data_IF_345960624239
#
_entry.id   IF_345960624239
#
_cell.length_a   1.000
_cell.length_b   1.000
_cell.length_c   1.000
_cell.angle_alpha   90.00
_cell.angle_beta   90.00
_cell.angle_gamma   90.00
#
_symmetry.space_group_name_H-M   'P 1'
#
loop_
_entity.id
_entity.type
_entity.pdbx_description
1 polymer ?
#
# COMPACT_ATOMS: atom_id res chain seq x y z
N UNK A 1 -18.72 -10.60 9.80
CA UNK A 1 -18.13 -9.14 9.98
C UNK A 1 -16.24 -9.54 9.50
N UNK A 2 -15.95 -8.95 8.55
CA UNK A 2 -14.82 -9.33 7.77
C UNK A 2 -13.60 -9.24 8.70
N UNK A 3 -12.81 -10.05 8.81
CA UNK A 3 -11.11 -10.14 9.15
C UNK A 3 -10.53 -9.55 9.13
N UNK A 4 -9.91 -8.23 9.61
CA UNK A 4 -8.69 -7.44 8.74
C UNK A 4 -7.20 -7.28 9.30
N UNK A 5 -6.08 -7.78 8.84
CA UNK A 5 -4.72 -8.10 9.52
C UNK A 5 -4.26 -6.88 8.44
N UNK A 6 -3.81 -6.42 10.01
CA UNK A 6 -2.72 -5.51 9.40
C UNK A 6 -1.63 -5.25 10.72
N UNK A 7 -0.94 -4.57 10.40
CA UNK A 7 0.89 -4.29 10.84
C UNK A 7 0.17 -3.85 12.77
N UNK A 8 0.38 -4.13 13.78
CA UNK A 8 0.13 -4.00 15.17
C UNK A 8 1.32 -2.87 15.78
N UNK A 9 1.41 -2.18 16.78
CA UNK A 9 -0.12 -2.08 17.88
C UNK A 9 -1.15 -1.49 16.95
N UNK A 10 -2.56 -1.63 17.87
CA UNK A 10 -3.31 -0.53 17.04
C UNK A 10 -2.27 0.87 17.41
N UNK A 11 -3.49 1.67 16.34
CA UNK A 11 -2.90 3.53 16.31
C UNK A 11 -1.47 3.43 15.18
N UNK A 12 -1.25 2.61 14.93
CA UNK A 12 -0.29 2.95 13.48
C UNK A 12 -0.67 3.46 12.09
N UNK A 13 -0.46 4.16 11.44
CA UNK A 13 -0.72 4.53 9.99
C UNK A 13 -1.41 3.54 9.45
N UNK A 14 -0.84 2.25 9.15
CA UNK A 14 -2.08 0.83 8.45
C UNK A 14 -3.38 1.22 9.00
N UNK A 15 -3.78 1.30 10.18
CA UNK A 15 -4.70 1.67 10.83
C UNK A 15 -5.65 2.71 10.42
N UNK A 16 -4.64 3.36 10.16
CA UNK A 16 -4.97 4.96 10.03
C UNK A 16 -5.69 4.55 8.60
N UNK A 17 -5.11 4.24 7.66
CA UNK A 17 -5.38 3.88 6.50
C UNK A 17 -6.87 2.77 6.21
N UNK A 18 -6.61 2.00 6.74
CA UNK A 18 -7.35 1.13 7.00
C UNK A 18 -8.88 1.47 7.30
N UNK A 19 -8.74 2.36 8.36
CA UNK A 19 -10.03 3.43 8.73
C UNK A 19 -10.92 4.18 7.67
N UNK A 20 -9.94 5.00 7.02
CA UNK A 20 -10.36 5.50 5.88
C UNK A 20 -10.53 4.81 4.68
N UNK A 21 -10.06 4.29 4.74
CA UNK A 21 -10.80 3.12 3.41
C UNK A 21 -11.80 2.20 3.79
N UNK A 22 -11.96 2.27 4.60
CA UNK A 22 -13.65 1.95 5.33
C UNK A 22 -14.54 3.03 5.50
N UNK A 23 -14.07 4.11 5.94
CA UNK A 23 -15.02 5.32 5.81
C UNK A 23 -15.28 5.78 4.49
N UNK A 24 -14.66 5.32 3.57
CA UNK A 24 -15.12 5.43 1.95
C UNK A 24 -15.08 4.64 1.12
N UNK A 25 -15.93 3.52 1.47
CA UNK A 25 -16.61 1.97 1.44
C UNK A 25 -15.49 1.38 -0.11
N UNK A 26 -14.37 1.58 0.59
CA UNK A 26 -13.59 1.07 -0.30
C UNK A 26 -13.23 -0.80 0.48
N UNK A 27 -13.40 -1.40 1.08
CA UNK A 27 -13.30 -2.45 2.02
C UNK A 27 -14.71 -3.57 1.56
N UNK A 28 -14.35 -4.59 0.84
CA UNK A 28 -15.53 -5.51 0.39
C UNK A 28 -15.87 -5.88 1.54
N UNK A 29 -17.71 -5.97 1.84
CA UNK A 29 -18.15 -6.71 2.57
C UNK A 29 -18.15 -6.12 4.21
N UNK A 30 -17.02 -4.49 4.33
CA UNK A 30 -17.00 -3.73 5.35
C UNK A 30 -18.36 -2.34 4.97
N UNK A 31 -19.43 -2.68 5.80
CA UNK A 31 -20.39 -1.50 5.68
C UNK A 31 -19.41 -0.10 6.49
N UNK A 32 -19.19 1.47 6.18
CA UNK A 32 -18.62 2.17 7.18
C UNK A 32 -19.38 2.13 8.27
N UNK A 33 -18.52 2.48 9.18
CA UNK A 33 -19.41 2.23 10.85
C UNK A 33 -20.32 3.26 11.17
N UNK A 34 -21.26 2.36 11.47
CA UNK A 34 -22.50 3.33 12.39
C UNK A 34 -22.16 4.70 13.03
N UNK A 35 -22.90 5.25 13.72
CA UNK A 35 -22.68 6.30 14.47
C UNK A 35 -22.07 5.86 16.05
N UNK A 36 -21.84 4.76 16.26
CA UNK A 36 -21.33 4.00 17.65
C UNK A 36 -19.79 3.93 17.24
N UNK A 37 -19.69 4.09 16.48
CA UNK A 37 -18.04 4.18 16.77
C UNK A 37 -16.95 2.96 16.07
N UNK A 38 -18.03 1.68 16.28
CA UNK A 38 -17.40 0.57 16.15
C UNK A 38 -17.13 0.25 14.57
N UNK A 39 -15.70 0.07 14.75
CA UNK A 39 -15.55 -0.55 12.93
C UNK A 39 -15.91 -1.57 12.75
N UNK A 40 -16.29 -1.52 11.22
CA UNK A 40 -17.77 -2.64 10.83
C UNK A 40 -16.69 -4.04 10.14
N UNK A 41 -15.17 -4.01 11.04
CA UNK A 41 -14.21 -5.51 11.02
C UNK A 41 -14.15 -5.61 11.88
N UNK A 42 -13.29 -7.26 12.28
CA UNK A 42 -12.76 -7.55 13.42
C UNK A 42 -10.82 -7.32 12.78
N UNK A 43 -10.75 -6.32 13.69
CA UNK A 43 -8.90 -6.55 13.73
C UNK A 43 -7.60 -8.20 13.96
N UNK A 44 -6.92 -8.29 13.04
CA UNK A 44 -5.89 -9.31 13.21
C UNK A 44 -4.50 -8.91 13.49
N UNK A 45 -4.52 -8.18 14.52
CA UNK A 45 -2.69 -7.21 14.76
C UNK A 45 -1.65 -8.82 14.06
N UNK A 46 -0.59 -8.44 13.52
CA UNK A 46 0.50 -8.83 13.23
C UNK A 46 1.74 -7.84 13.67
N UNK A 47 2.93 -9.01 13.48
CA UNK A 47 4.06 -8.64 14.12
C UNK A 47 4.89 -7.94 13.00
N UNK A 48 4.48 -7.94 12.01
CA UNK A 48 5.19 -7.55 10.49
C UNK A 48 3.91 -7.47 9.68
N UNK A 49 4.54 -6.96 8.42
CA UNK A 49 3.86 -6.85 6.84
C UNK A 49 3.39 -7.98 6.16
N UNK A 50 4.50 -8.96 6.17
CA UNK A 50 4.72 -10.15 5.86
C UNK A 50 3.63 -10.81 6.36
N UNK A 51 3.28 -11.27 7.94
CA UNK A 51 2.61 -11.73 8.91
C UNK A 51 1.38 -10.91 8.26
N UNK A 52 0.33 -10.57 8.31
CA UNK A 52 -0.28 -9.60 7.97
C UNK A 52 -0.95 -10.30 6.82
N UNK A 53 0.02 -10.60 5.41
CA UNK A 53 -0.07 -11.19 4.47
C UNK A 53 -0.41 -12.79 4.37
N UNK A 54 0.65 -13.40 5.08
CA UNK A 54 0.35 -14.55 5.79
C UNK A 54 -0.70 -15.21 6.50
N UNK A 55 -1.42 -13.65 6.97
CA UNK A 55 -2.73 -14.64 7.96
C UNK A 55 -3.70 -14.44 6.84
N UNK A 56 -3.94 -13.79 5.54
CA UNK A 56 -4.41 -13.75 4.67
C UNK A 56 -4.57 -15.19 3.85
N UNK A 57 -3.25 -16.00 3.70
CA UNK A 57 -3.00 -17.16 3.17
C UNK A 57 -3.41 -18.19 3.99
N UNK A 58 -3.34 -17.96 5.05
CA UNK A 58 -3.76 -19.37 6.53
C UNK A 58 -5.56 -19.00 6.27
N UNK A 59 -5.94 -18.62 5.57
CA UNK A 59 -7.55 -17.88 6.31
C UNK A 59 -7.67 -17.56 7.66
N UNK A 60 -7.05 -16.65 8.53
CA UNK A 60 -6.86 -16.10 10.02
C UNK A 60 -7.72 -14.75 9.75
N UNK A 61 -7.56 -13.87 8.67
CA UNK A 61 -7.86 -12.83 7.61
C UNK A 61 -8.44 -13.12 6.21
N UNK A 62 -9.58 -12.19 5.97
CA UNK A 62 -10.64 -12.32 4.71
C UNK A 62 -9.57 -11.16 4.21
N UNK A 63 -9.13 -10.58 4.28
CA UNK A 63 -8.05 -9.20 4.03
C UNK A 63 -6.92 -8.41 5.29
N UNK A 64 -6.02 -8.11 4.39
CA UNK A 64 -4.76 -6.75 4.52
C UNK A 64 -4.90 -6.24 4.24
N UNK A 65 -4.71 -5.39 5.06
CA UNK A 65 -3.89 -3.92 5.01
C UNK A 65 -2.89 -3.54 4.90
N UNK A 66 -1.54 -3.47 4.20
CA UNK A 66 -0.45 -3.18 4.26
C UNK A 66 0.18 -1.86 3.39
N UNK A 67 1.20 -1.35 3.87
CA UNK A 67 1.89 -0.29 2.99
C UNK A 67 2.78 -0.69 1.77
N UNK A 68 2.94 -0.23 0.35
CA UNK A 68 3.26 -0.78 -0.71
C UNK A 68 4.50 -0.20 -0.91
N UNK A 69 4.23 1.46 -0.69
CA UNK A 69 4.98 2.53 -1.28
C UNK A 69 5.01 3.89 -0.26
N UNK A 70 6.03 4.09 0.01
CA UNK A 70 6.76 5.51 0.55
C UNK A 70 7.21 6.33 -0.49
N UNK A 71 7.02 7.99 -0.05
CA UNK A 71 7.67 8.68 -1.11
C UNK A 71 8.74 9.05 -0.46
N UNK A 72 9.38 8.65 0.57
CA UNK A 72 10.66 9.11 0.69
C UNK A 72 11.62 7.77 0.66
N UNK A 73 11.19 6.86 1.50
CA UNK A 73 11.73 5.39 1.43
C UNK A 73 11.95 4.37 0.30
N UNK A 74 10.69 4.48 -0.63
CA UNK A 74 10.56 4.36 -1.80
C UNK A 74 9.73 2.76 -1.34
N UNK A 75 10.08 1.38 -2.21
CA UNK A 75 9.11 0.72 -1.89
C UNK A 75 9.17 -0.33 -1.00
N UNK A 76 8.43 -0.53 -0.16
CA UNK A 76 8.09 -1.28 1.20
C UNK A 76 8.54 -2.76 0.86
N UNK A 77 9.80 -3.19 0.49
CA UNK A 77 10.25 -4.70 -0.14
C UNK A 77 10.15 -5.37 0.72
N UNK A 78 9.11 -6.13 1.96
CA UNK A 78 8.56 -7.08 2.74
C UNK A 78 7.23 -7.15 2.31
N UNK A 79 6.80 -5.91 1.70
CA UNK A 79 5.54 -6.56 0.97
C UNK A 79 5.53 -6.97 -0.73
N UNK A 80 6.41 -6.24 -1.01
CA UNK A 80 6.80 -6.75 -2.63
C UNK A 80 6.94 -8.25 -2.31
N UNK A 81 8.04 -8.54 -1.73
CA UNK A 81 8.69 -9.75 -1.67
C UNK A 81 7.61 -11.13 -1.31
N UNK A 82 6.45 -10.66 -0.19
CA UNK A 82 5.54 -11.39 0.31
C UNK A 82 4.18 -11.36 -0.82
N UNK A 83 4.08 -10.48 -1.85
CA UNK A 83 3.35 -10.55 -2.93
C UNK A 83 3.44 -11.40 -4.02
N UNK A 84 4.99 -11.16 -3.99
CA UNK A 84 5.60 -12.16 -5.42
C UNK A 84 5.94 -13.55 -5.34
N UNK A 85 5.56 -14.39 -3.54
CA UNK A 85 6.03 -15.88 -3.72
C UNK A 85 4.81 -16.58 -2.73
N UNK A 86 4.76 -17.41 -2.61
CA UNK A 86 3.47 -18.77 -1.91
C UNK A 86 2.41 -18.03 -2.22
N UNK A 87 1.15 -18.69 -2.04
CA UNK A 87 -0.11 -18.82 -2.77
C UNK A 87 -0.03 -16.99 -3.12
N UNK A 88 -1.02 -16.96 -4.68
CA UNK A 88 -1.20 -15.89 -5.14
C UNK A 88 -2.16 -15.13 -3.71
N UNK A 89 -2.05 -13.98 -4.03
CA UNK A 89 -2.70 -12.58 -3.27
C UNK A 89 -3.06 -11.88 -4.38
N UNK A 90 -4.21 -10.80 -4.04
CA UNK A 90 -4.64 -9.98 -4.86
C UNK A 90 -4.89 -8.71 -4.17
N UNK A 91 -4.65 -7.36 -4.69
CA UNK A 91 -5.07 -6.23 -4.48
C UNK A 91 -6.03 -5.87 -4.94
N UNK A 92 -7.08 -5.20 -3.90
CA UNK A 92 -8.83 -5.09 -4.37
C UNK A 92 -8.67 -2.87 -4.26
N UNK A 93 -7.57 -3.01 -3.09
CA UNK A 93 -7.72 -0.95 -3.47
C UNK A 93 -6.12 -0.83 -2.65
N UNK A 94 -6.49 0.84 -2.86
CA UNK A 94 -5.51 1.01 -2.62
C UNK A 94 -5.47 3.08 -2.12
N UNK A 95 -5.21 3.06 -0.90
CA UNK A 95 -5.11 5.04 -0.46
C UNK A 95 -4.04 5.35 -0.14
N UNK A 96 -3.71 6.52 -0.39
CA UNK A 96 -2.55 7.48 -0.22
C UNK A 96 -2.42 7.82 1.04
N UNK A 97 -1.84 8.31 1.69
CA UNK A 97 -2.17 8.66 3.42
C UNK A 97 -0.64 9.30 3.28
N UNK A 98 -0.83 10.86 3.34
CA UNK A 98 -0.03 11.75 3.70
C UNK A 98 0.76 11.73 5.18
N UNK A 99 1.79 11.79 4.94
CA UNK A 99 2.58 11.21 6.78
C UNK A 99 3.08 12.48 7.55
N UNK A 100 1.99 12.54 8.92
CA UNK A 100 2.53 13.34 9.67
C UNK A 100 2.06 12.78 11.22
N UNK A 101 3.81 13.71 11.75
CA UNK A 101 3.26 12.43 12.82
C UNK A 101 2.92 14.04 14.07
N UNK A 102 2.45 13.56 15.40
CA UNK A 102 2.09 13.97 16.44
C UNK A 102 3.30 13.75 17.32
N UNK A 103 3.92 14.67 18.24
CA UNK A 103 4.43 14.67 19.23
C UNK A 103 3.24 14.47 20.66
N UNK A 104 3.41 13.18 21.21
CA UNK A 104 2.81 13.39 22.21
C UNK A 104 3.29 13.39 23.71
N UNK A 105 2.93 13.61 24.47
CA UNK A 105 3.38 13.69 26.02
C UNK A 105 2.29 12.50 27.38
N UNK A 106 2.18 12.77 28.55
CA UNK A 106 1.72 12.37 29.23
C UNK A 106 0.67 13.42 29.85
N UNK A 107 -0.78 13.29 30.08
CA UNK A 107 -1.75 14.29 30.39
C UNK A 107 -1.33 15.23 31.24
N UNK A 108 -1.30 16.56 31.27
CA UNK A 108 -0.94 17.22 32.27
C UNK A 108 0.57 17.68 32.26
N UNK A 109 1.68 17.02 31.81
CA UNK A 109 3.08 17.20 31.25
C UNK A 109 3.45 18.76 31.72
N UNK A 110 4.07 19.13 32.88
CA UNK A 110 4.49 20.43 32.70
C UNK A 110 6.33 20.85 32.86
N UNK A 111 7.02 18.94 33.31
CA UNK A 111 8.07 19.13 33.07
C UNK A 111 9.05 19.03 31.98
N UNK A 112 10.53 19.25 31.76
CA UNK A 112 11.32 19.17 30.92
C UNK A 112 11.29 17.69 29.82
N UNK A 113 10.93 17.62 28.63
CA UNK A 113 11.56 16.35 28.15
C UNK A 113 12.76 16.28 27.91
N UNK A 114 12.93 14.96 28.60
CA UNK A 114 14.33 14.93 28.90
C UNK A 114 14.45 13.77 28.04
N UNK A 115 13.51 12.58 27.55
CA UNK A 115 13.56 11.93 26.82
C UNK A 115 12.09 11.61 25.56
N UNK A 116 12.71 11.43 24.38
CA UNK A 116 11.11 11.18 23.36
C UNK A 116 11.48 9.68 22.60
N UNK A 117 10.57 9.18 22.79
CA UNK A 117 10.47 7.48 21.90
C UNK A 117 10.18 7.99 20.33
N UNK A 118 10.99 7.20 19.60
CA UNK A 118 10.64 7.34 18.20
C UNK A 118 10.92 6.01 17.68
N UNK A 119 10.41 5.51 16.72
CA UNK A 119 10.53 5.04 15.34
C UNK A 119 12.21 5.35 14.58
N UNK A 120 12.78 4.61 14.24
CA UNK A 120 13.55 5.07 13.31
C UNK A 120 13.30 6.05 11.91
N UNK A 121 12.14 5.35 11.37
CA UNK A 121 11.76 5.67 10.63
C UNK A 121 11.47 7.11 10.30
N UNK A 122 10.23 7.44 11.76
CA UNK A 122 9.68 8.44 11.97
C UNK A 122 10.33 9.67 12.63
N UNK A 123 11.83 9.26 13.36
CA UNK A 123 12.64 9.66 13.70
C UNK A 123 13.51 10.36 12.83
N UNK A 124 13.90 10.13 11.32
CA UNK A 124 14.46 10.26 10.63
C UNK A 124 13.68 11.80 9.79
N UNK A 125 11.92 12.05 10.21
CA UNK A 125 11.05 12.47 8.71
C UNK A 125 10.82 13.84 10.38
N UNK A 126 11.28 14.14 11.47
CA UNK A 126 10.72 14.84 12.43
C UNK A 126 12.29 15.48 13.23
N UNK A 127 13.62 14.77 12.76
CA UNK A 127 14.96 15.52 12.77
C UNK A 127 15.09 16.59 13.20
N UNK A 128 14.76 17.42 12.24
CA UNK A 128 14.93 19.02 12.52
C UNK A 128 14.19 20.14 13.13
N UNK A 129 12.65 18.96 13.43
CA UNK A 129 11.71 19.56 14.32
C UNK A 129 11.88 19.25 15.79
N UNK A 130 12.90 18.32 16.29
CA UNK A 130 12.63 17.50 17.60
C UNK A 130 14.14 18.86 17.85
N UNK A 131 15.53 18.84 16.76
CA UNK A 131 16.12 19.37 17.25
C UNK A 131 16.38 21.33 17.78
N UNK A 132 14.91 21.40 16.85
CA UNK A 132 14.73 22.78 17.13
C UNK A 132 14.00 23.29 18.51
N UNK A 133 13.35 22.34 18.70
CA UNK A 133 11.87 22.63 20.29
C UNK A 133 12.66 21.65 21.08
N UNK A 134 13.19 20.49 21.24
CA UNK A 134 13.89 19.38 22.07
C UNK A 134 15.00 19.34 21.97
N UNK A 135 15.82 20.26 21.87
CA UNK A 135 17.39 19.86 21.97
C UNK A 135 17.82 19.38 22.59
N UNK A 136 17.87 19.13 24.41
CA UNK A 136 18.62 18.57 24.95
C UNK A 136 17.39 17.17 25.68
N UNK A 137 16.93 16.34 24.27
CA UNK A 137 16.27 15.41 24.70
C UNK A 137 16.89 14.41 24.19
N UNK A 138 17.16 12.94 24.28
CA UNK A 138 17.52 12.14 24.48
C UNK A 138 16.50 11.22 23.73
N UNK A 139 16.48 10.22 22.32
CA UNK A 139 15.97 9.79 21.37
C UNK A 139 15.86 8.07 22.46
N UNK A 140 14.92 7.70 22.53
CA UNK A 140 14.48 6.25 22.91
C UNK A 140 14.46 5.67 21.51
N UNK A 141 14.78 4.52 21.24
CA UNK A 141 14.30 3.77 20.00
C UNK A 141 12.71 2.96 20.51
N UNK A 142 11.86 2.82 19.61
CA UNK A 142 10.43 2.68 19.87
C UNK A 142 10.69 1.79 18.51
N UNK A 143 9.77 0.61 18.22
CA UNK A 143 9.13 -0.78 17.49
C UNK A 143 8.98 -0.24 16.60
N UNK A 144 7.38 1.05 16.72
CA UNK A 144 6.69 1.45 16.11
C UNK A 144 6.42 2.70 16.20
N UNK A 145 5.37 3.33 15.51
CA UNK A 145 5.04 4.91 15.78
C UNK A 145 3.55 4.60 17.06
N UNK A 146 2.79 3.33 17.06
CA UNK A 146 1.84 3.40 18.05
C UNK A 146 2.63 2.84 19.65
N UNK A 147 3.79 2.18 19.83
CA UNK A 147 4.37 1.81 20.27
C UNK A 147 5.51 3.05 21.32
N UNK A 148 5.47 3.90 20.59
CA UNK A 148 5.78 5.33 21.07
C UNK A 148 5.26 5.63 21.57
N UNK A 149 3.66 6.14 21.17
CA UNK A 149 3.01 6.44 22.14
C UNK A 149 3.12 5.52 23.24
N UNK A 150 2.35 4.57 23.07
CA UNK A 150 2.81 3.35 24.69
C UNK A 150 4.18 3.41 25.63
N UNK A 151 5.09 3.74 25.29
CA UNK A 151 6.50 4.28 25.92
C UNK A 151 6.16 5.73 26.54
N UNK A 152 5.12 6.40 26.52
CA UNK A 152 4.47 7.48 27.01
C UNK A 152 3.68 7.28 28.40
N UNK A 153 2.12 6.36 27.49
CA UNK A 153 1.46 6.61 28.39
C UNK A 153 2.39 5.52 29.61
N UNK A 154 3.08 5.13 29.79
CA UNK A 154 4.16 3.89 30.45
C UNK A 154 4.74 4.66 31.53
N UNK A 155 5.15 5.57 30.79
CA UNK A 155 5.87 6.63 31.49
C UNK A 155 7.25 6.04 31.05
N UNK A 156 7.44 5.42 30.37
CA UNK A 156 9.37 4.86 30.04
C UNK A 156 10.05 6.23 29.21
N UNK A 157 8.89 6.68 28.50
CA UNK A 157 9.23 8.58 27.66
C UNK A 157 8.57 9.67 28.24
N UNK A 158 9.48 10.75 28.72
CA UNK A 158 8.60 12.00 28.42
C UNK A 158 7.77 12.37 27.20
N UNK A 159 8.21 12.11 26.26
CA UNK A 159 7.04 12.47 24.73
C UNK A 159 7.60 11.55 23.80
N UNK A 160 6.29 11.44 23.13
CA UNK A 160 6.55 10.23 21.70
C UNK A 160 6.59 11.12 20.35
N UNK A 161 7.60 10.58 19.63
CA UNK A 161 6.89 10.54 17.80
C UNK A 161 5.98 9.67 17.52
N UNK A 162 4.40 9.67 17.30
CA UNK A 162 3.73 8.51 17.27
C UNK A 162 2.54 9.37 15.66
N UNK A 163 1.12 8.42 16.02
CA UNK A 163 0.16 9.13 15.29
C UNK A 163 -0.80 9.98 16.09
N UNK A 164 -1.79 10.64 15.46
CA UNK A 164 -2.93 11.03 16.49
C UNK A 164 -3.88 10.31 16.93
N UNK A 165 -4.22 9.02 16.09
CA UNK A 165 -4.70 8.06 16.95
C UNK A 165 -4.07 7.23 17.61
N UNK A 166 -3.55 7.14 17.87
CA UNK A 166 -2.33 6.61 18.84
C UNK A 166 -2.43 7.41 20.02
N UNK A 167 -2.23 9.03 19.87
CA UNK A 167 -2.56 9.47 20.89
C UNK A 167 -4.14 9.71 21.38
N UNK A 168 -5.05 9.65 20.85
CA UNK A 168 -5.88 9.64 21.22
C UNK A 168 -6.78 8.43 21.72
N UNK A 169 -6.10 7.14 21.42
CA UNK A 169 -6.17 5.47 22.36
C UNK A 169 -5.53 5.85 23.51
N UNK A 170 -4.23 6.29 23.58
CA UNK A 170 -3.66 6.45 24.99
C UNK A 170 -4.21 7.69 25.50
N UNK A 171 -4.79 8.45 25.23
CA UNK A 171 -5.18 9.01 26.33
C UNK A 171 -4.13 10.03 26.41
N UNK A 172 -3.61 10.68 25.70
CA UNK A 172 -2.14 11.42 25.62
C UNK A 172 -2.16 13.07 25.36
N UNK A 173 -1.71 14.08 25.65
CA UNK A 173 -1.85 15.50 25.02
C UNK A 173 -0.69 15.41 24.03
N UNK A 174 -1.68 15.95 23.18
CA UNK A 174 -0.69 16.30 21.73
C UNK A 174 0.18 17.69 22.15
N UNK A 175 1.96 17.48 22.27
CA UNK A 175 2.92 18.89 22.42
C UNK A 175 2.37 19.59 21.14
N UNK A 176 2.69 18.93 19.64
CA UNK A 176 3.09 19.35 18.64
C UNK A 176 1.98 18.01 17.64
N UNK A 177 1.38 19.03 16.50
CA UNK A 177 0.57 17.94 15.31
C UNK A 177 1.12 18.69 13.82
N UNK A 178 0.89 17.59 13.19
CA UNK A 178 1.55 17.65 11.92
C UNK A 178 2.91 18.31 11.70
N UNK A 179 4.02 17.54 13.01
CA UNK A 179 5.21 17.67 12.70
C UNK A 179 5.90 16.48 11.51
N UNK A 180 6.57 17.14 10.67
CA UNK A 180 7.31 16.44 9.47
C UNK A 180 8.81 17.66 8.61
N UNK A 181 9.56 16.79 8.70
CA UNK A 181 10.63 17.90 8.30
C UNK A 181 10.46 17.79 6.55
N UNK A 182 10.11 17.12 5.81
CA UNK A 182 9.46 17.15 4.33
C UNK A 182 7.95 16.73 3.78
N UNK A 183 7.41 17.83 3.26
CA UNK A 183 6.14 18.46 3.34
C UNK A 183 5.52 17.49 2.56
N UNK A 184 5.77 16.69 1.73
CA UNK A 184 5.17 16.03 1.08
C UNK A 184 5.64 14.48 1.09
N UNK A 185 5.75 14.02 2.32
CA UNK A 185 6.08 12.41 2.87
C UNK A 185 4.46 11.64 2.69
N UNK A 186 4.19 10.69 1.72
CA UNK A 186 3.27 9.81 1.65
C UNK A 186 3.93 8.32 1.41
N UNK A 187 2.56 7.64 2.30
CA UNK A 187 2.37 6.09 2.21
C UNK A 187 1.70 5.69 1.03
N UNK A 188 1.56 5.18 0.08
CA UNK A 188 0.62 4.50 -0.47
C UNK A 188 0.17 2.69 0.37
N UNK A 189 -1.02 2.93 0.61
CA UNK A 189 -1.57 1.64 1.32
C UNK A 189 -2.06 0.52 0.51
N UNK A 190 -2.28 -0.65 0.42
CA UNK A 190 -3.08 -1.72 -0.63
C UNK A 190 -3.89 -2.62 0.58
N UNK A 191 -5.18 -2.70 0.28
CA UNK A 191 -5.85 -3.70 0.47
C UNK A 191 -5.69 -5.11 -0.23
N UNK A 192 -5.37 -5.89 0.48
CA UNK A 192 -4.89 -7.71 -0.32
C UNK A 192 -6.01 -8.36 -0.02
N UNK A 193 -6.19 -9.34 -0.47
CA UNK A 193 -7.53 -10.89 -0.51
C UNK A 193 -6.31 -12.01 -1.00
N UNK A 194 -7.57 -12.98 -1.19
CA UNK A 194 -7.46 -14.35 -1.82
C UNK A 194 -7.96 -13.73 -2.93
N UNK A 195 -7.28 -14.49 -4.20
CA UNK A 195 -7.56 -14.11 -5.84
C UNK A 195 -9.03 -14.43 -5.74
N UNK A 196 -9.90 -13.04 -6.12
CA UNK A 196 -11.17 -13.15 -7.07
C UNK A 196 -11.61 -12.09 -8.09
N UNK A 197 -12.75 -12.14 -7.99
CA UNK A 197 -13.02 -10.83 -9.39
C UNK A 197 -12.81 -9.56 -8.83
N UNK A 198 -12.06 -8.82 -9.77
CA UNK A 198 -11.32 -7.40 -9.51
C UNK A 198 -12.85 -6.49 -8.83
N UNK A 199 -12.16 -5.50 -8.51
CA UNK A 199 -13.27 -4.37 -8.40
C UNK A 199 -13.90 -3.80 -9.91
N UNK A 200 -14.99 -3.30 -10.34
CA UNK A 200 -15.64 -3.14 -11.06
C UNK A 200 -14.53 -1.68 -12.09
N UNK A 201 -14.30 -1.50 -13.47
CA UNK A 201 -13.88 -0.49 -13.92
C UNK A 201 -14.13 0.89 -13.71
N UNK A 202 -13.52 1.47 -13.24
CA UNK A 202 -13.95 3.38 -13.43
C UNK A 202 -13.53 3.91 -13.90
N UNK A 203 -12.37 3.39 -15.13
CA UNK A 203 -12.05 4.75 -16.22
C UNK A 203 -10.96 5.33 -15.45
N UNK A 204 -10.24 5.27 -13.86
CA UNK A 204 -9.30 5.83 -13.06
C UNK A 204 -8.62 4.65 -12.78
N UNK A 205 -8.23 3.74 -13.13
CA UNK A 205 -7.54 2.45 -12.52
C UNK A 205 -6.52 2.18 -12.52
N UNK A 206 -5.85 1.09 -11.93
CA UNK A 206 -4.54 0.76 -11.89
C UNK A 206 -4.40 -0.64 -11.87
N UNK A 207 -3.61 -1.26 -13.01
CA UNK A 207 -3.13 -2.65 -12.21
C UNK A 207 -1.91 -3.20 -12.42
N UNK A 208 -1.48 -4.19 -11.64
CA UNK A 208 -0.44 -4.35 -11.07
C UNK A 208 -0.28 -5.92 -11.41
N UNK A 209 1.25 -6.07 -11.81
CA UNK A 209 1.69 -7.44 -12.44
C UNK A 209 3.09 -7.83 -11.56
N UNK A 210 3.39 -9.32 -11.15
CA UNK A 210 4.88 -9.44 -11.25
C UNK A 210 5.35 -10.09 -12.27
N UNK A 211 6.32 -10.12 -13.15
CA UNK A 211 6.84 -10.52 -14.38
C UNK A 211 7.89 -11.18 -13.55
N UNK A 212 7.97 -12.55 -14.03
CA UNK A 212 9.24 -13.44 -13.62
C UNK A 212 9.94 -13.59 -15.62
N UNK A 213 11.07 -12.97 -15.92
CA UNK A 213 12.00 -13.01 -17.03
C UNK A 213 12.74 -14.24 -16.85
N UNK A 214 13.14 -14.68 -18.65
CA UNK A 214 14.32 -15.06 -19.04
C UNK A 214 15.64 -14.07 -18.78
N UNK A 215 16.89 -14.35 -18.43
CA UNK A 215 17.58 -13.89 -17.97
C UNK A 215 18.72 -13.83 -19.41
N UNK A 216 17.79 -12.76 -20.03
CA UNK A 216 18.23 -12.66 -21.80
C UNK A 216 18.22 -11.31 -21.99
N UNK A 217 19.32 -11.00 -23.00
CA UNK A 217 19.44 -9.81 -23.45
C UNK A 217 17.96 -9.01 -24.47
N UNK A 218 17.41 -7.90 -23.44
CA UNK A 218 16.38 -7.44 -24.33
C UNK A 218 14.93 -8.10 -23.36
N UNK A 219 15.22 -8.82 -22.97
CA UNK A 219 14.22 -9.54 -22.28
C UNK A 219 13.06 -8.57 -21.42
N UNK A 220 13.34 -7.61 -20.66
CA UNK A 220 12.62 -6.54 -19.76
C UNK A 220 12.18 -5.64 -21.17
N UNK A 221 12.79 -5.46 -21.85
CA UNK A 221 12.78 -4.36 -22.84
C UNK A 221 11.76 -4.75 -23.85
N UNK A 222 11.41 -5.90 -23.75
CA UNK A 222 10.40 -6.81 -24.93
C UNK A 222 9.28 -6.80 -23.98
N UNK A 223 8.88 -7.39 -22.68
CA UNK A 223 8.38 -7.38 -21.64
C UNK A 223 7.15 -5.80 -21.95
N UNK A 224 8.22 -4.67 -21.42
CA UNK A 224 8.00 -3.18 -21.93
C UNK A 224 7.11 -2.31 -23.01
N UNK A 225 7.51 -3.08 -23.62
CA UNK A 225 7.09 -2.88 -25.28
C UNK A 225 5.69 -3.31 -25.65
N UNK A 226 5.46 -4.69 -24.74
CA UNK A 226 3.62 -4.75 -24.84
C UNK A 226 2.84 -4.10 -24.12
N UNK A 227 3.32 -2.81 -23.64
CA UNK A 227 2.62 -2.01 -22.78
C UNK A 227 2.86 -0.27 -23.84
N UNK A 228 3.78 -0.13 -23.89
CA UNK A 228 4.28 0.86 -24.99
C UNK A 228 3.65 0.67 -26.04
N UNK A 229 3.36 0.09 -27.08
CA UNK A 229 2.53 -0.25 -28.22
C UNK A 229 1.02 -0.70 -27.97
N UNK A 230 0.86 -0.34 -27.02
CA UNK A 230 -0.93 -0.09 -27.06
C UNK A 230 -0.87 1.19 -26.35
N UNK A 231 -0.10 2.02 -25.89
CA UNK A 231 -0.44 3.56 -25.12
C UNK A 231 -0.52 3.41 -23.75
N UNK A 232 -0.33 2.48 -23.11
CA UNK A 232 -0.59 2.18 -21.36
C UNK A 232 0.65 2.47 -21.01
N UNK A 233 0.33 3.49 -20.17
CA UNK A 233 1.40 4.39 -18.84
C UNK A 233 1.39 3.08 -18.25
N UNK A 234 2.91 3.26 -18.05
CA UNK A 234 3.87 2.68 -16.87
C UNK A 234 3.88 3.53 -15.31
N UNK A 235 3.59 3.23 -14.32
CA UNK A 235 3.65 4.41 -12.83
C UNK A 235 4.63 4.03 -12.10
N UNK A 236 5.22 2.94 -12.31
CA UNK A 236 5.89 1.76 -11.52
C UNK A 236 6.62 0.75 -12.25
N UNK A 237 7.85 0.94 -11.78
CA UNK A 237 8.89 -0.62 -12.08
C UNK A 237 9.43 -0.89 -11.03
N UNK A 238 9.75 -1.88 -10.11
CA UNK A 238 10.86 -2.24 -9.67
C UNK A 238 11.46 -3.50 -9.39
N UNK A 239 12.71 -4.18 -9.57
CA UNK A 239 13.46 -4.82 -9.53
C UNK A 239 13.43 -5.72 -8.50
N UNK A 240 13.36 -7.15 -8.33
CA UNK A 240 13.56 -7.53 -7.08
C UNK A 240 14.17 -9.41 -7.20
N UNK A 241 15.71 -9.51 -6.61
CA UNK A 241 15.87 -10.18 -6.90
C UNK A 241 15.06 -11.83 -6.69
N UNK A 242 14.75 -12.82 -7.28
CA UNK A 242 14.20 -14.01 -6.96
C UNK A 242 14.61 -14.54 -5.74
N UNK A 243 15.81 -14.59 -4.90
CA UNK A 243 16.56 -15.26 -4.41
C UNK A 243 16.51 -16.35 -4.14
N UNK A 244 16.41 -17.31 -5.44
CA UNK A 244 16.72 -19.02 -5.77
C UNK A 244 17.56 -18.53 -6.81
N UNK A 245 18.74 -17.83 -7.21
CA UNK A 245 19.40 -17.98 -7.81
C UNK A 245 20.15 -16.52 -8.40
N UNK A 246 21.85 -16.12 -7.88
CA UNK A 246 22.01 -15.35 -7.93
C UNK A 246 21.77 -14.68 -9.99
N UNK A 247 21.74 -13.27 -9.89
CA UNK A 247 21.12 -12.99 -11.36
C UNK A 247 20.08 -13.28 -12.34
N UNK A 248 18.96 -13.54 -11.16
CA UNK A 248 17.94 -14.00 -11.72
C UNK A 248 16.38 -13.04 -11.13
N UNK A 249 16.27 -11.91 -11.79
CA UNK A 249 15.15 -11.06 -11.18
C UNK A 249 13.50 -10.80 -11.49
N UNK A 250 12.98 -10.59 -10.75
CA UNK A 250 11.67 -10.26 -10.71
C UNK A 250 11.05 -8.86 -10.56
N UNK A 251 10.08 -8.65 -11.63
CA UNK A 251 9.95 -6.88 -11.75
C UNK A 251 8.71 -6.82 -11.45
N UNK A 252 8.48 -6.09 -10.73
CA UNK A 252 6.88 -5.61 -10.50
C UNK A 252 6.76 -4.32 -11.38
N UNK A 253 5.44 -4.29 -12.25
CA UNK A 253 4.95 -3.37 -13.01
C UNK A 253 3.40 -2.70 -12.64
N UNK A 254 3.55 -1.30 -12.57
CA UNK A 254 2.13 -0.73 -12.35
C UNK A 254 2.00 -0.08 -13.63
N UNK A 255 0.72 -0.40 -13.89
CA UNK A 255 0.11 -0.07 -15.25
C UNK A 255 -1.13 1.02 -15.07
N UNK A 256 -1.63 2.16 -15.85
CA UNK A 256 -2.68 2.63 -15.94
C UNK A 256 -3.68 1.75 -16.70
N UNK A 257 -5.15 1.42 -16.32
CA UNK A 257 -6.08 0.70 -16.73
C UNK A 257 -6.23 -0.66 -15.74
N UNK A 258 -7.75 -1.06 -16.27
CA UNK A 258 -8.08 -2.04 -15.41
C UNK A 258 -8.04 -3.28 -16.84
N UNK A 259 -8.34 -4.18 -15.87
CA UNK A 259 -7.99 -6.28 -16.44
C UNK A 259 -9.09 -6.05 -17.58
N UNK A 260 -10.24 -5.24 -18.01
CA UNK A 260 -11.25 -4.93 -18.37
C UNK A 260 -10.99 -4.13 -19.83
N UNK A 261 -9.85 -3.01 -19.69
CA UNK A 261 -9.98 -2.39 -20.58
C UNK A 261 -8.92 -3.64 -21.99
N UNK A 262 -9.31 -3.07 -23.34
CA UNK A 262 -8.80 -4.06 -23.81
C UNK A 262 -7.50 -4.49 -24.19
N UNK A 263 -6.77 -2.89 -24.27
CA UNK A 263 -5.19 -2.47 -24.16
C UNK A 263 -4.26 -3.21 -23.27
N UNK A 264 -5.27 -3.33 -21.64
CA UNK A 264 -4.45 -3.65 -20.52
C UNK A 264 -4.57 -5.35 -21.02
N UNK A 265 -6.14 -6.16 -21.18
CA UNK A 265 -6.04 -7.22 -21.46
C UNK A 265 -5.13 -7.77 -22.48
N UNK A 266 -4.88 -7.36 -23.57
CA UNK A 266 -3.91 -7.25 -24.46
C UNK A 266 -2.53 -7.70 -24.24
N UNK A 267 -2.28 -6.43 -23.78
CA UNK A 267 -0.80 -6.72 -22.47
C UNK A 267 -0.66 -7.83 -22.21
N UNK A 268 -1.57 -7.85 -20.92
CA UNK A 268 -1.28 -9.34 -19.91
C UNK A 268 -1.11 -10.86 -21.22
N UNK A 269 -2.32 -11.14 -22.15
CA UNK A 269 -2.34 -12.31 -23.00
C UNK A 269 -0.71 -12.16 -23.64
N UNK A 270 0.02 -11.36 -23.95
CA UNK A 270 1.21 -11.02 -24.92
C UNK A 270 2.64 -11.03 -23.60
N UNK A 271 2.48 -10.53 -22.50
CA UNK A 271 3.22 -10.91 -21.28
C UNK A 271 3.01 -12.10 -21.20
N UNK A 272 2.10 -13.03 -20.77
CA UNK A 272 1.44 -13.93 -20.43
C UNK A 272 2.08 -15.30 -21.44
N UNK A 273 2.35 -14.94 -22.74
CA UNK A 273 3.36 -15.91 -23.65
C UNK A 273 4.73 -15.74 -23.82
N UNK A 274 5.48 -14.26 -23.50
CA UNK A 274 6.77 -14.07 -23.26
C UNK A 274 7.72 -14.41 -22.48
N UNK A 275 6.56 -14.24 -20.96
CA UNK A 275 7.54 -13.88 -20.04
C UNK A 275 7.41 -15.72 -19.25
N UNK A 276 8.18 -16.06 -18.28
CA UNK A 276 8.19 -17.38 -17.88
C UNK A 276 7.37 -17.44 -16.49
N UNK A 277 6.87 -16.34 -15.94
CA UNK A 277 5.24 -16.61 -15.56
C UNK A 277 5.42 -14.87 -15.02
N UNK A 278 3.65 -14.85 -15.27
CA UNK A 278 2.99 -13.26 -14.55
C UNK A 278 2.00 -13.56 -13.96
N UNK A 279 2.45 -13.09 -12.71
CA UNK A 279 1.96 -13.15 -11.78
C UNK A 279 0.50 -11.57 -11.49
N UNK A 280 -0.55 -11.71 -11.31
CA UNK A 280 -1.36 -10.92 -11.54
C UNK A 280 -1.47 -10.24 -9.86
N UNK A 281 -1.31 -9.31 -9.57
CA UNK A 281 -1.74 -9.03 -8.51
C UNK A 281 -2.98 -7.77 -8.17
N UNK A 282 -3.90 -7.83 -9.48
CA UNK A 282 -4.92 -7.25 -9.32
C UNK A 282 -5.22 -5.63 -10.58
N UNK A 283 -6.67 -5.68 -10.14
CA UNK A 283 -7.15 -4.27 -10.68
C UNK A 283 -7.92 -3.61 -10.24
N UNK A 284 -7.83 -1.87 -9.52
CA UNK A 284 -8.15 -1.47 -8.47
C UNK A 284 -8.78 0.09 -9.16
N UNK A 285 -9.33 0.46 -8.58
CA UNK A 285 -9.56 1.99 -8.89
C UNK A 285 -8.32 3.00 -7.69
N UNK A 286 -7.65 3.25 -8.66
CA UNK A 286 -6.86 4.66 -8.14
C UNK A 286 -7.45 5.71 -7.19
N UNK A 287 -7.44 6.07 -5.94
CA UNK A 287 -7.88 7.17 -5.40
C UNK A 287 -7.21 8.66 -6.28
N UNK A 288 -6.32 8.82 -7.17
CA UNK A 288 -5.70 9.67 -7.18
C UNK A 288 -6.03 9.57 -9.58
N UNK A 289 -5.82 10.59 -10.22
CA UNK A 289 -5.65 10.87 -11.42
C UNK A 289 -4.39 10.98 -12.14
N UNK A 290 -3.28 10.10 -11.35
CA UNK A 290 -2.17 9.79 -11.86
C UNK A 290 -2.10 9.19 -12.97
N UNK A 291 -1.55 9.51 -14.56
CA UNK A 291 -1.56 9.21 -16.00
C UNK A 291 -2.93 9.01 -16.50
N UNK A 292 -2.66 8.86 -18.00
CA UNK A 292 -3.53 8.45 -18.89
C UNK A 292 -4.38 7.34 -19.17
N UNK A 293 -5.91 7.34 -18.74
CA UNK A 293 -6.51 6.11 -19.10
C UNK A 293 -6.09 5.29 -20.48
N UNK A 294 -5.73 4.40 -20.81
CA UNK A 294 -5.51 3.07 -22.26
C UNK A 294 -6.53 3.80 -23.29
N UNK A 295 -6.34 3.97 -24.60
CA UNK A 295 -7.05 4.33 -25.16
C UNK A 295 -8.29 3.49 -25.70
N UNK A 296 -9.66 3.56 -25.97
CA UNK A 296 -10.85 2.88 -25.50
C UNK A 296 -10.61 2.84 -27.05
N UNK A 297 -10.63 0.61 -27.23
CA UNK A 297 -10.41 0.39 -28.83
C UNK A 297 -11.61 -0.38 -28.91
N UNK A 298 -12.89 0.30 -28.45
CA UNK A 298 -14.27 -0.16 -28.65
C UNK A 298 -14.32 -0.55 -30.44
N UNK A 299 -13.87 0.47 -31.33
CA UNK A 299 -14.35 0.48 -32.62
C UNK A 299 -13.65 -1.04 -33.18
N UNK A 300 -12.45 -0.97 -32.72
CA UNK A 300 -11.64 -2.46 -33.28
C UNK A 300 -12.21 -3.98 -32.65
N UNK A 301 -12.81 -3.85 -31.56
CA UNK A 301 -13.20 -4.58 -30.90
C UNK A 301 -14.96 -5.27 -31.09
N UNK A 302 -15.23 -3.98 -31.85
CA UNK A 302 -16.80 -3.95 -32.46
C UNK A 302 -16.69 -4.17 -33.92
N UNK A 303 -15.66 -4.17 -34.95
CA UNK A 303 -15.41 -4.10 -35.75
C UNK A 303 -14.95 -5.84 -35.92
N UNK A 304 -14.37 -5.99 -35.07
CA UNK A 304 -13.79 -7.73 -35.13
C UNK A 304 -15.08 -8.68 -34.42
N UNK A 305 -15.86 -8.27 -33.75
CA UNK A 305 -17.16 -8.75 -33.39
C UNK A 305 -17.88 -8.93 -34.65
N UNK A 306 -18.09 -7.82 -35.80
CA UNK A 306 -18.51 -7.85 -36.87
C UNK A 306 -18.10 -8.81 -38.06
N UNK A 307 -16.66 -8.35 -37.90
CA UNK A 307 -16.73 -10.06 -38.46
C UNK A 307 -16.80 -11.21 -38.35
N UNK A 308 -16.81 -11.63 -37.16
CA UNK A 308 -17.07 -13.11 -36.32
C UNK A 308 -18.78 -13.56 -36.86
N UNK A 309 -19.91 -12.27 -36.42
CA UNK A 309 -20.72 -12.40 -36.59
C UNK A 309 -21.16 -12.61 -38.22
N UNK A 310 -20.37 -12.19 -38.86
CA UNK A 310 -20.81 -12.18 -40.34
C UNK A 310 -21.30 -10.57 -40.61
N UNK A 311 -21.72 -9.94 -40.04
CA UNK A 311 -21.81 -8.00 -40.33
C UNK A 311 -21.22 -7.56 -40.23
N UNK A 312 -20.11 -7.93 -40.39
CA UNK A 312 -18.42 -6.71 -40.60
C UNK A 312 -18.41 -6.40 -42.06
N UNK A 313 -18.73 -5.87 -42.77
CA UNK A 313 -18.32 -5.77 -44.23
C UNK A 313 -18.77 -4.87 -45.52
N UNK A 314 -18.06 -3.92 -44.71
CA UNK A 314 -18.33 -2.90 -45.21
C UNK A 314 -17.02 -1.41 -44.71
#
# INVERSE_FOLDING_TARGET
VPRIAYLGPEGTFTEVALLQMVGRDMVPGVRPAPADGKAGFTPVLTDSTPGALAAVRDGRADHACVPIENSIEGSVLPTLDSLAVGEPLQIYAELVLDVAFTIVTRPGHTGPVRTVAAFPVALAQVRRWLAAHLPDATVVPATSNAAAAHEVAEGRADAGVSTQLAAQRCGLDVLAADVVDEANARTRFVLVGTPGAPPPATGADRTSVVLRLDNAPGALVSAMTEFSVRDIDLTRIESRPTRTELGTYMFFLDCIGHINDDPVAEALKALHRRCTDVRYLGSWPTGSSAGAPPPRLDEATRWLAGLRDGTGGS
#
